data_IF_596953944542
#
_entry.id   IF_596953944542
#
_cell.length_a   1.000
_cell.length_b   1.000
_cell.length_c   1.000
_cell.angle_alpha   90.00
_cell.angle_beta   90.00
_cell.angle_gamma   90.00
#
_symmetry.space_group_name_H-M   'P 1'
#
loop_
_entity.id
_entity.type
_entity.pdbx_description
1 polymer ?
#
# COMPACT_ATOMS: atom_id res chain seq x y z
N UNK A 1 6.82 -10.30 -17.20
CA UNK A 1 7.00 -9.31 -17.81
C UNK A 1 7.49 -8.28 -16.74
N UNK A 2 8.66 -7.74 -17.11
CA UNK A 2 9.50 -6.49 -16.40
C UNK A 2 8.94 -5.30 -16.75
N UNK A 3 7.87 -4.87 -16.42
CA UNK A 3 7.23 -3.41 -16.65
C UNK A 3 7.88 -2.25 -15.99
N UNK A 4 8.32 -1.08 -17.15
CA UNK A 4 9.26 0.12 -16.30
C UNK A 4 8.39 0.55 -15.23
N UNK A 5 6.92 0.48 -15.29
CA UNK A 5 5.97 1.01 -14.51
C UNK A 5 6.12 0.48 -13.08
N UNK A 6 6.04 -0.98 -12.84
CA UNK A 6 6.15 -1.70 -11.75
C UNK A 6 7.28 -1.50 -10.78
N UNK A 7 8.61 -1.24 -11.61
CA UNK A 7 9.90 -1.55 -10.52
C UNK A 7 10.20 -0.02 -10.18
N UNK A 8 8.85 1.18 -10.57
CA UNK A 8 9.15 2.01 -9.97
C UNK A 8 7.62 2.60 -9.02
N UNK A 9 6.76 1.85 -9.55
CA UNK A 9 5.32 1.88 -8.64
C UNK A 9 5.56 0.66 -7.36
N UNK A 10 6.27 -0.07 -7.17
CA UNK A 10 6.56 -0.91 -6.15
C UNK A 10 7.53 -0.40 -4.78
N UNK A 11 8.28 0.22 -4.91
CA UNK A 11 8.69 0.86 -4.25
C UNK A 11 8.20 2.26 -3.20
N UNK A 12 7.20 3.16 -4.41
CA UNK A 12 6.52 4.00 -3.89
C UNK A 12 5.25 2.84 -2.89
N UNK A 13 4.83 1.84 -3.94
CA UNK A 13 3.94 1.30 -3.06
C UNK A 13 4.13 0.76 -1.37
N UNK A 14 5.68 -0.04 -1.29
CA UNK A 14 6.01 -0.42 -0.33
C UNK A 14 6.39 0.83 0.75
N UNK A 15 6.79 1.98 0.43
CA UNK A 15 6.90 3.76 1.71
C UNK A 15 5.73 4.18 1.94
N UNK A 16 4.56 3.56 0.84
CA UNK A 16 3.38 4.38 1.25
C UNK A 16 2.44 2.90 2.34
N UNK A 17 2.82 1.72 2.62
CA UNK A 17 2.86 1.00 3.20
C UNK A 17 2.74 1.13 4.52
N UNK A 18 4.88 1.30 4.64
CA UNK A 18 5.09 1.38 5.75
C UNK A 18 4.85 2.59 6.22
N UNK A 19 4.74 3.51 5.54
CA UNK A 19 3.91 4.90 6.22
C UNK A 19 2.39 4.41 7.29
N UNK A 20 1.76 3.81 6.40
CA UNK A 20 0.46 3.29 6.67
C UNK A 20 0.71 2.60 7.93
N UNK A 21 1.34 1.48 8.20
CA UNK A 21 2.00 1.20 9.31
C UNK A 21 2.27 1.76 10.42
N UNK A 22 3.24 3.06 10.06
CA UNK A 22 3.95 3.82 11.44
C UNK A 22 2.49 4.48 11.62
N UNK A 23 1.76 5.23 10.84
CA UNK A 23 1.04 6.25 11.83
C UNK A 23 -0.08 5.31 12.60
N UNK A 24 -0.94 4.01 12.11
CA UNK A 24 -1.37 3.03 12.92
C UNK A 24 -0.93 2.55 13.97
N UNK A 25 0.65 2.66 13.76
CA UNK A 25 1.04 2.52 15.12
C UNK A 25 1.14 3.34 16.44
N UNK A 26 1.36 4.73 16.16
CA UNK A 26 1.46 6.07 16.66
C UNK A 26 -0.14 6.36 17.48
N UNK A 27 -1.35 5.64 16.30
CA UNK A 27 -3.08 6.14 16.72
C UNK A 27 -3.24 4.93 18.02
N UNK A 28 -2.39 3.77 17.74
CA UNK A 28 -2.76 2.39 18.25
C UNK A 28 -2.11 2.75 19.65
N UNK A 29 -0.59 3.21 20.24
CA UNK A 29 0.10 3.46 21.55
C UNK A 29 -0.77 4.90 22.01
N UNK A 30 -1.44 5.96 21.07
CA UNK A 30 -2.14 6.85 21.80
C UNK A 30 -3.43 6.28 22.38
N UNK A 31 -4.19 4.92 21.70
CA UNK A 31 -5.24 4.81 22.37
C UNK A 31 -5.27 3.94 23.61
N UNK A 32 -3.62 3.37 23.57
CA UNK A 32 -3.10 2.26 24.83
C UNK A 32 -2.59 3.48 26.04
N UNK A 33 -2.68 4.72 25.87
CA UNK A 33 -2.22 6.00 26.78
C UNK A 33 -0.65 5.68 26.98
N UNK A 34 0.13 5.55 26.07
CA UNK A 34 1.75 5.15 25.52
C UNK A 34 2.14 6.62 25.62
N UNK A 35 1.27 7.19 24.48
CA UNK A 35 1.94 8.96 24.02
C UNK A 35 1.02 9.37 23.40
N UNK A 36 0.76 10.79 23.67
CA UNK A 36 0.08 11.64 22.75
C UNK A 36 0.95 11.90 21.34
N UNK A 37 -0.18 11.55 20.40
CA UNK A 37 -0.20 11.58 18.91
C UNK A 37 -0.54 12.88 18.51
N UNK A 38 0.30 13.25 17.60
CA UNK A 38 0.03 14.86 16.48
C UNK A 38 -1.34 15.41 16.14
N UNK A 39 -2.00 15.78 16.33
CA UNK A 39 -3.22 16.37 15.49
C UNK A 39 -2.98 15.36 13.86
N UNK A 40 -1.70 16.10 13.16
CA UNK A 40 -2.04 14.94 11.88
C UNK A 40 -1.96 13.87 11.78
N UNK A 41 -1.44 13.21 13.22
CA UNK A 41 -1.48 11.72 12.74
C UNK A 41 -2.70 11.20 11.89
N UNK A 42 -4.17 11.59 12.18
CA UNK A 42 -5.40 10.56 11.86
C UNK A 42 -5.47 11.15 10.44
N UNK A 43 -5.07 12.40 9.81
CA UNK A 43 -5.42 13.43 8.50
C UNK A 43 -4.28 12.33 7.70
N UNK A 44 -3.49 12.53 8.06
CA UNK A 44 -2.08 11.30 7.19
C UNK A 44 -2.39 10.14 6.85
N UNK A 45 -2.98 9.42 8.26
CA UNK A 45 -3.48 8.07 8.25
C UNK A 45 -4.60 7.90 6.89
N UNK A 46 -5.53 8.46 7.02
CA UNK A 46 -6.51 8.54 6.15
C UNK A 46 -6.10 8.44 4.50
N UNK A 47 -5.44 10.32 4.38
CA UNK A 47 -4.95 10.58 3.11
C UNK A 47 -3.97 9.34 2.64
N UNK A 48 -2.90 8.77 3.48
CA UNK A 48 -2.34 8.18 2.90
C UNK A 48 -3.30 6.38 2.61
N UNK A 49 -4.23 6.33 3.43
CA UNK A 49 -4.77 4.73 3.54
C UNK A 49 -5.63 4.76 2.07
N UNK A 50 -6.49 6.45 1.51
CA UNK A 50 -6.73 5.88 0.38
C UNK A 50 -5.67 5.95 -0.40
N UNK A 51 -4.45 6.81 -0.74
CA UNK A 51 -3.27 6.93 -2.03
C UNK A 51 -2.90 5.50 -1.88
N UNK A 52 -2.97 4.75 -0.44
CA UNK A 52 -2.13 2.96 -1.18
C UNK A 52 -3.18 2.02 -1.57
N UNK A 53 -4.81 2.13 -1.51
CA UNK A 53 -6.21 1.48 -2.00
C UNK A 53 -5.45 1.91 -3.65
N UNK A 54 -5.29 3.37 -3.86
CA UNK A 54 -5.24 3.47 -5.41
C UNK A 54 -3.87 2.28 -5.61
N UNK A 55 -2.57 2.74 -5.08
CA UNK A 55 -1.47 2.12 -5.80
C UNK A 55 -1.66 0.44 -5.61
N UNK A 56 -1.99 0.01 -4.68
CA UNK A 56 -2.57 -1.43 -4.29
C UNK A 56 -3.42 -1.65 -5.88
N UNK A 57 -4.32 -0.62 -6.11
CA UNK A 57 -5.33 -1.46 -7.32
C UNK A 57 -4.26 -1.18 -8.74
N UNK A 58 -3.69 -0.03 -9.19
CA UNK A 58 -2.77 0.36 -9.84
C UNK A 58 -1.76 -1.08 -10.11
N UNK A 59 -1.12 -1.99 -9.34
CA UNK A 59 -0.19 -2.74 -8.75
C UNK A 59 -0.96 -4.27 -9.30
N UNK A 60 -2.31 -4.35 -9.22
CA UNK A 60 -2.89 -5.14 -9.91
C UNK A 60 -3.17 -5.12 -10.95
N UNK A 61 -3.09 -4.27 -11.48
CA UNK A 61 -3.71 -4.25 -13.07
C UNK A 61 -2.81 -4.20 -13.90
N UNK A 62 -1.41 -3.81 -13.28
CA UNK A 62 -0.49 -3.59 -14.40
C UNK A 62 0.48 -5.72 -14.08
N UNK A 63 0.03 -5.99 -12.85
CA UNK A 63 0.57 -7.52 -12.46
C UNK A 63 -0.47 -8.32 -13.32
N UNK A 64 -1.91 -8.35 -13.75
CA UNK A 64 -2.76 -8.73 -13.73
C UNK A 64 -2.41 -10.34 -15.08
N UNK A 65 -1.04 -10.09 -15.99
CA UNK A 65 -1.01 -11.05 -17.09
C UNK A 65 -0.09 -11.86 -16.06
N UNK A 66 0.61 -11.70 -14.74
CA UNK A 66 1.11 -12.82 -13.98
C UNK A 66 0.10 -13.19 -13.16
N UNK A 67 -0.76 -12.58 -12.45
CA UNK A 67 -1.83 -13.07 -11.87
C UNK A 67 -2.49 -13.97 -12.18
N UNK A 68 -3.23 -14.18 -13.71
CA UNK A 68 -3.51 -14.74 -14.60
C UNK A 68 -3.40 -16.32 -14.83
N UNK A 69 -1.77 -15.68 -15.05
CA UNK A 69 -0.62 -17.31 -15.57
C UNK A 69 -0.23 -18.05 -14.36
N UNK A 70 -0.18 -17.29 -12.62
CA UNK A 70 0.30 -18.03 -11.78
C UNK A 70 -0.32 -18.28 -10.71
N UNK A 71 -1.41 -17.68 -10.32
CA UNK A 71 -2.64 -17.77 -9.41
C UNK A 71 -3.67 -18.42 -10.20
N UNK A 72 -4.43 -18.07 -11.21
CA UNK A 72 -5.32 -18.73 -12.01
C UNK A 72 -5.03 -20.02 -12.76
N UNK A 73 -3.86 -20.06 -13.48
CA UNK A 73 -3.00 -21.17 -14.12
C UNK A 73 -3.63 -20.93 -15.32
N UNK A 74 -4.68 -19.76 -15.85
CA UNK A 74 -4.69 -19.15 -17.54
C UNK A 74 -3.88 -19.08 -18.43
N UNK A 75 -3.31 -20.54 -18.97
CA UNK A 75 -2.44 -19.93 -19.88
C UNK A 75 -2.59 -19.10 -20.65
N UNK A 76 -1.76 -17.91 -21.26
CA UNK A 76 -1.54 -17.11 -21.80
C UNK A 76 -2.00 -17.53 -23.36
N UNK A 77 -3.14 -17.28 -24.24
CA UNK A 77 -3.01 -17.65 -25.43
C UNK A 77 -2.14 -16.89 -26.71
#
# INVERSE_FOLDING_TARGET
>A
MKSKFLKILNPILFAAALFQMFTITIIKLQSWAVLEAPAWIYEAHEINGLVLIGLIVIHIVLNWPWIKTNIFKIKAK
#
